data_IF_021649161764
#
_entry.id   IF_021649161764
#
_cell.length_a   1.000
_cell.length_b   1.000
_cell.length_c   1.000
_cell.angle_alpha   90.00
_cell.angle_beta   90.00
_cell.angle_gamma   90.00
#
_symmetry.space_group_name_H-M   'P 1'
#
loop_
_entity.id
_entity.type
_entity.pdbx_description
1 polymer ?
#
# COMPACT_ATOMS: atom_id res chain seq x y z
N UNK A 1 1.60 9.25 0.85
CA UNK A 1 -0.06 9.30 0.95
C UNK A 1 -0.87 8.53 -0.24
N UNK A 2 -1.84 7.74 0.45
CA UNK A 2 -3.08 7.10 -0.32
C UNK A 2 -3.90 6.86 0.02
N UNK A 3 -4.87 8.25 -0.64
CA UNK A 3 -6.35 8.65 -0.03
C UNK A 3 -6.89 7.71 -1.35
N UNK A 4 -8.24 7.38 -0.14
CA UNK A 4 -9.13 6.24 -1.64
C UNK A 4 -9.47 7.01 -2.68
N UNK A 5 -9.35 6.19 -3.73
CA UNK A 5 -9.73 6.40 -5.51
C UNK A 5 -9.32 8.05 -5.66
N UNK A 6 -8.70 8.53 -4.95
CA UNK A 6 -8.11 10.13 -5.26
C UNK A 6 -6.68 10.48 -5.08
N UNK A 7 -6.15 11.45 -5.38
CA UNK A 7 -5.11 11.76 -4.92
C UNK A 7 -4.97 13.35 -4.69
N UNK A 8 -6.37 13.64 -4.60
CA UNK A 8 -6.53 15.54 -4.59
C UNK A 8 -5.86 15.81 -3.25
N UNK A 9 -5.90 15.11 -2.25
CA UNK A 9 -4.95 15.49 -0.73
C UNK A 9 -3.34 15.26 -0.89
N UNK A 10 -3.01 15.53 -1.88
CA UNK A 10 -1.14 15.27 -2.78
C UNK A 10 -1.36 16.95 -2.98
N UNK A 11 -2.20 16.91 -4.10
CA UNK A 11 -2.55 18.53 -4.49
C UNK A 11 -2.23 19.40 -3.27
N UNK A 12 -2.96 19.34 -2.18
CA UNK A 12 -3.05 20.32 -1.52
C UNK A 12 -1.69 20.54 -0.69
N UNK A 13 -1.12 19.45 -0.48
CA UNK A 13 0.04 19.21 0.40
C UNK A 13 0.88 20.19 -0.75
N UNK A 14 1.54 20.16 -2.18
CA UNK A 14 2.37 21.04 -2.76
C UNK A 14 1.68 22.05 -3.21
N UNK A 15 0.43 22.34 -3.11
CA UNK A 15 0.20 23.64 -2.93
C UNK A 15 0.75 25.18 -1.87
N UNK A 16 0.33 24.27 -0.38
CA UNK A 16 1.10 24.30 0.32
C UNK A 16 2.14 24.54 0.93
N UNK A 17 2.49 23.85 -0.11
CA UNK A 17 4.60 23.44 0.08
C UNK A 17 4.80 22.86 1.82
N UNK A 18 4.38 22.08 1.98
CA UNK A 18 4.16 21.34 3.35
C UNK A 18 5.41 20.16 2.96
N UNK A 19 5.49 19.95 2.22
CA UNK A 19 6.10 18.43 1.44
C UNK A 19 7.26 19.06 1.37
N UNK A 20 7.96 20.30 1.41
CA UNK A 20 9.40 20.90 1.54
C UNK A 20 9.29 21.43 3.05
N UNK A 21 8.49 21.60 3.66
CA UNK A 21 8.34 22.21 5.09
C UNK A 21 8.22 21.01 6.22
N UNK A 22 7.88 19.70 5.65
CA UNK A 22 7.93 19.04 7.02
C UNK A 22 8.44 17.94 6.85
N UNK A 23 8.01 17.13 5.29
CA UNK A 23 8.23 15.79 5.05
C UNK A 23 8.32 15.45 3.97
N UNK A 24 9.29 14.97 3.14
CA UNK A 24 8.67 14.59 1.32
C UNK A 24 7.30 13.74 1.68
N UNK A 25 6.72 14.02 0.92
CA UNK A 25 5.06 13.27 0.44
C UNK A 25 5.52 12.98 -1.21
N UNK A 26 4.70 11.96 -1.77
CA UNK A 26 4.85 11.40 -3.10
C UNK A 26 3.42 10.81 -3.04
N UNK A 27 3.70 10.93 -4.47
CA UNK A 27 1.75 9.98 -5.17
C UNK A 27 1.59 8.83 -4.66
N UNK A 28 0.51 8.67 -4.26
CA UNK A 28 0.16 6.65 -4.04
C UNK A 28 -1.39 7.74 -4.22
N UNK A 29 -2.54 5.97 -4.57
CA UNK A 29 -3.93 6.20 -4.09
C UNK A 29 -3.92 4.41 -3.55
N UNK A 30 -5.02 4.59 -2.87
CA UNK A 30 -5.55 3.34 -2.41
C UNK A 30 -6.95 2.85 -3.45
N UNK A 31 -6.38 2.50 -3.95
CA UNK A 31 -7.87 1.86 -5.00
C UNK A 31 -8.69 1.15 -4.20
N UNK A 32 -10.32 1.70 -3.36
CA UNK A 32 -10.34 1.27 -2.41
C UNK A 32 -11.95 0.41 -3.13
N UNK A 33 -11.77 -1.01 -3.10
CA UNK A 33 -12.77 -1.86 -3.69
C UNK A 33 -14.07 -2.55 -2.95
N UNK A 34 -14.62 -3.16 -4.08
CA UNK A 34 -15.65 -4.05 -3.14
C UNK A 34 -14.96 -5.92 -2.53
N UNK A 35 -13.74 -5.50 -3.24
CA UNK A 35 -13.13 -7.30 -2.93
C UNK A 35 -11.77 -7.14 -2.22
N UNK A 36 -11.60 -6.06 -2.18
CA UNK A 36 -10.25 -5.69 -1.33
C UNK A 36 -9.19 -3.91 -1.57
N UNK A 37 -8.26 -3.61 -1.00
CA UNK A 37 -7.91 -2.59 -1.06
C UNK A 37 -6.44 -2.46 -2.48
N UNK A 38 -5.81 -1.62 -3.14
CA UNK A 38 -4.93 -2.07 -4.09
C UNK A 38 -3.89 -0.86 -3.41
N UNK A 39 -3.39 -0.64 -3.32
CA UNK A 39 -1.94 0.35 -2.79
C UNK A 39 -1.24 0.44 -4.26
N UNK A 40 -1.20 1.69 -4.80
CA UNK A 40 -0.76 2.09 -6.17
C UNK A 40 0.63 3.55 -5.80
N UNK A 41 1.70 3.18 -5.66
CA UNK A 41 2.44 4.36 -5.67
C UNK A 41 3.25 4.76 -6.74
N UNK A 42 3.22 6.00 -6.63
CA UNK A 42 4.04 6.65 -7.77
C UNK A 42 3.21 7.22 -9.08
N UNK A 43 2.13 7.21 -8.79
CA UNK A 43 1.06 8.01 -9.85
C UNK A 43 0.62 9.02 -9.42
N UNK A 44 0.15 9.69 -10.60
CA UNK A 44 -1.07 10.50 -10.74
C UNK A 44 -2.89 10.58 -10.84
N UNK A 45 -2.43 9.22 -11.54
CA UNK A 45 -3.66 9.01 -12.21
C UNK A 45 -4.24 7.93 -11.20
N UNK A 46 -5.78 8.37 -10.93
CA UNK A 46 -6.49 7.32 -10.38
C UNK A 46 -7.11 6.15 -11.11
N UNK A 47 -7.01 6.18 -12.46
CA UNK A 47 -7.18 4.44 -12.91
C UNK A 47 -8.85 4.13 -13.01
N UNK A 48 -9.20 3.28 -13.35
CA UNK A 48 -10.71 2.94 -13.25
C UNK A 48 -10.78 1.66 -12.47
N UNK A 49 -10.91 1.64 -11.18
CA UNK A 49 -11.04 0.63 -9.91
C UNK A 49 -11.96 0.17 -10.05
N UNK A 50 -13.25 0.71 -10.61
CA UNK A 50 -14.80 0.44 -10.92
C UNK A 50 -14.73 -1.04 -11.82
N UNK A 51 -13.92 -1.44 -12.07
CA UNK A 51 -13.79 -2.52 -13.54
C UNK A 51 -13.19 -3.48 -12.35
N UNK A 52 -12.65 -3.64 -11.48
CA UNK A 52 -11.98 -4.61 -10.68
C UNK A 52 -13.54 -5.82 -9.88
N UNK A 53 -13.16 -7.06 -9.95
CA UNK A 53 -13.80 -7.36 -9.17
C UNK A 53 -13.03 -9.04 -8.74
N UNK A 54 -13.79 -9.74 -8.37
CA UNK A 54 -13.29 -10.93 -7.51
C UNK A 54 -12.01 -11.99 -8.51
N UNK A 55 -12.10 -11.57 -9.70
CA UNK A 55 -11.41 -12.51 -10.70
C UNK A 55 -10.21 -12.04 -11.99
N UNK A 56 -10.21 -10.09 -11.64
CA UNK A 56 -9.42 -9.98 -12.81
C UNK A 56 -8.42 -8.49 -12.63
N UNK A 57 -8.38 -8.71 -10.72
CA UNK A 57 -7.35 -7.57 -10.47
C UNK A 57 -6.40 -7.35 -11.00
N UNK A 58 -5.47 -8.70 -11.39
CA UNK A 58 -4.04 -8.81 -12.25
C UNK A 58 -4.51 -7.96 -13.40
N UNK A 59 -5.64 -8.40 -14.44
CA UNK A 59 -5.79 -7.49 -15.68
C UNK A 59 -6.10 -6.35 -15.08
N UNK A 60 -6.62 -5.80 -14.13
CA UNK A 60 -6.72 -4.10 -14.02
C UNK A 60 -5.29 -3.63 -13.67
N UNK A 61 -4.67 -4.35 -13.02
CA UNK A 61 -3.30 -4.06 -12.55
C UNK A 61 -2.09 -3.85 -14.16
N UNK A 62 -2.00 -5.23 -14.66
CA UNK A 62 -1.62 -4.76 -15.97
C UNK A 62 -1.95 -3.78 -17.14
N UNK A 63 -3.26 -3.48 -17.21
CA UNK A 63 -3.53 -2.47 -18.07
C UNK A 63 -3.02 -1.14 -16.95
N UNK A 64 -3.30 -0.85 -15.75
CA UNK A 64 -3.16 0.42 -15.32
C UNK A 64 -1.20 0.33 -15.41
N UNK A 65 -0.53 -0.63 -15.46
CA UNK A 65 0.74 -0.80 -15.53
C UNK A 65 1.49 -0.19 -16.56
N UNK A 66 0.83 -0.57 -17.51
CA UNK A 66 0.96 -0.20 -19.50
C UNK A 66 1.25 1.06 -19.14
N UNK A 67 0.02 2.00 -19.08
CA UNK A 67 -0.01 3.55 -18.59
C UNK A 67 0.70 4.35 -17.64
N UNK A 68 1.59 3.49 -16.77
CA UNK A 68 2.26 3.81 -15.55
C UNK A 68 3.41 3.44 -15.45
N UNK A 69 4.22 2.87 -16.25
CA UNK A 69 5.14 1.79 -15.42
C UNK A 69 5.92 1.85 -14.67
N UNK A 70 5.94 2.87 -13.81
CA UNK A 70 7.13 2.71 -12.99
C UNK A 70 6.28 2.44 -11.58
N UNK A 71 4.99 2.71 -12.01
CA UNK A 71 4.16 2.37 -10.45
C UNK A 71 4.43 1.00 -9.24
N UNK A 72 4.77 1.17 -8.11
CA UNK A 72 4.37 0.03 -7.40
C UNK A 72 3.21 -0.22 -6.83
N UNK A 73 2.95 -1.27 -6.62
CA UNK A 73 1.24 -1.92 -6.62
C UNK A 73 1.75 -3.01 -4.54
N UNK A 74 0.83 -2.75 -4.12
CA UNK A 74 1.04 -3.13 -2.96
C UNK A 74 -0.30 -3.82 -2.57
N UNK A 75 -1.02 -4.87 -2.02
CA UNK A 75 -1.69 -5.20 -1.11
C UNK A 75 -1.65 -4.41 0.24
N UNK A 76 -3.10 -3.83 0.71
CA UNK A 76 -3.29 -3.02 1.81
C UNK A 76 -4.24 -4.48 2.74
N UNK A 77 -3.73 -3.87 4.02
CA UNK A 77 -4.39 -4.79 5.20
C UNK A 77 -5.18 -5.79 4.97
N UNK A 78 -4.26 -7.08 4.34
CA UNK A 78 -4.76 -7.94 3.29
C UNK A 78 -6.18 -8.88 4.32
N UNK A 79 -5.90 -8.77 6.08
CA UNK A 79 -7.24 -9.30 6.85
C UNK A 79 -7.87 -8.40 7.60
N UNK A 80 -7.66 -6.92 7.48
CA UNK A 80 -8.48 -5.94 8.50
C UNK A 80 -10.11 -6.34 8.18
N UNK A 81 -10.74 -6.43 8.85
CA UNK A 81 -12.37 -6.41 8.76
C UNK A 81 -13.01 -5.17 9.24
N UNK A 82 -12.36 -4.11 9.97
CA UNK A 82 -12.75 -2.89 10.13
C UNK A 82 -13.35 -2.73 11.23
N UNK A 83 -13.52 -1.67 12.10
CA UNK A 83 -14.68 -1.51 13.54
C UNK A 83 -15.52 -0.12 13.28
N UNK A 84 -16.48 -0.20 12.79
CA UNK A 84 -17.61 -1.18 12.23
C UNK A 84 -16.90 -1.80 10.59
N UNK A 85 -17.68 -2.82 10.78
CA UNK A 85 -17.11 -4.12 9.67
C UNK A 85 -17.49 -3.35 8.10
N UNK A 86 -16.11 -3.17 7.69
CA UNK A 86 -15.91 -2.62 6.49
C UNK A 86 -16.19 -3.42 5.44
N UNK A 87 -16.77 -2.62 4.09
CA UNK A 87 -16.92 -3.94 2.60
C UNK A 87 -15.45 -3.72 1.92
N UNK A 88 -14.91 -4.35 2.00
CA UNK A 88 -13.62 -4.15 0.75
C UNK A 88 -12.16 -4.12 2.19
N UNK A 89 -12.32 -3.68 3.18
CA UNK A 89 -11.21 -3.96 3.80
C UNK A 89 -10.65 -5.32 4.18
N UNK A 90 -10.99 -6.36 3.80
CA UNK A 90 -10.73 -7.77 3.49
C UNK A 90 -10.42 -8.06 2.35
N UNK A 91 -8.90 -8.54 1.74
CA UNK A 91 -8.47 -9.14 0.79
C UNK A 91 -9.01 -10.56 -0.10
N UNK A 92 -10.22 -10.12 -0.72
CA UNK A 92 -10.71 -11.27 -1.05
C UNK A 92 -10.64 -11.82 -2.81
N UNK A 93 -9.71 -10.62 -2.88
CA UNK A 93 -9.43 -11.30 -4.82
C UNK A 93 -8.84 -12.36 -4.88
N UNK A 94 -9.29 -13.13 -5.85
CA UNK A 94 -8.59 -14.76 -6.19
C UNK A 94 -7.10 -14.52 -7.07
N UNK A 95 -5.75 -14.11 -6.32
CA UNK A 95 -4.94 -13.83 -7.16
C UNK A 95 -4.25 -15.41 -7.28
N UNK A 96 -3.99 -15.30 -9.06
CA UNK A 96 -3.09 -16.22 -9.35
C UNK A 96 -1.99 -16.25 -9.58
N UNK A 97 -1.01 -14.95 -9.73
CA UNK A 97 -0.30 -14.55 -10.08
C UNK A 97 0.39 -13.60 -9.02
N UNK A 98 0.66 -13.66 -8.09
CA UNK A 98 1.68 -12.88 -6.72
C UNK A 98 2.92 -11.94 -7.28
N UNK A 99 3.39 -11.93 -8.61
CA UNK A 99 4.22 -11.50 -9.28
C UNK A 99 3.35 -9.88 -9.56
N UNK A 100 2.59 -9.86 -9.65
CA UNK A 100 1.87 -8.19 -10.02
C UNK A 100 2.24 -7.48 -9.11
N UNK A 101 2.34 -7.78 -7.72
CA UNK A 101 2.40 -7.09 -6.63
C UNK A 101 3.62 -7.13 -6.19
N UNK A 102 3.99 -6.21 -5.67
CA UNK A 102 5.74 -5.97 -5.15
C UNK A 102 5.36 -6.03 -3.70
N UNK A 103 4.22 -5.65 -3.26
CA UNK A 103 4.37 -5.54 -1.70
C UNK A 103 3.14 -6.07 -0.91
N UNK A 104 3.56 -6.60 0.17
CA UNK A 104 2.32 -6.67 1.09
C UNK A 104 1.99 -5.86 2.30
N UNK A 105 1.16 -5.15 3.10
CA UNK A 105 1.40 -4.46 3.94
C UNK A 105 1.02 -5.63 5.34
N UNK A 106 1.84 -5.93 5.67
CA UNK A 106 2.20 -6.70 7.04
C UNK A 106 1.63 -6.24 8.33
N UNK A 107 1.78 -4.94 9.17
CA UNK A 107 1.33 -3.99 10.01
C UNK A 107 0.69 -3.09 9.19
N UNK A 108 -0.92 -2.82 9.90
CA UNK A 108 -1.43 -1.70 9.66
C UNK A 108 -2.08 -1.42 10.91
N UNK A 109 -2.69 -0.08 11.06
CA UNK A 109 -3.12 0.72 12.05
C UNK A 109 -2.62 1.16 13.05
N UNK A 110 -2.85 1.72 14.48
CA UNK A 110 -2.06 2.00 15.49
C UNK A 110 -1.46 0.98 16.64
N UNK A 111 -2.42 -0.04 16.35
CA UNK A 111 -2.21 -0.95 17.68
C UNK A 111 -1.37 -2.14 16.91
N UNK A 112 -0.29 -2.69 16.38
CA UNK A 112 -0.28 -2.93 14.93
C UNK A 112 0.46 -4.12 15.57
N UNK A 113 1.59 -4.41 16.07
CA UNK A 113 2.37 -5.78 16.20
C UNK A 113 1.72 -6.74 17.10
N UNK A 114 0.92 -6.27 17.84
CA UNK A 114 -0.04 -7.87 18.46
C UNK A 114 -1.58 -8.41 17.78
N UNK A 115 -1.97 -7.62 16.54
CA UNK A 115 -3.23 -7.37 16.12
C UNK A 115 -3.58 -8.67 15.08
N UNK A 116 -4.28 -10.12 15.61
CA UNK A 116 -5.03 -10.47 14.87
C UNK A 116 -4.93 -10.63 13.22
N UNK A 117 -5.15 -9.84 12.83
CA UNK A 117 -4.94 -9.02 11.20
C UNK A 117 -3.37 -9.20 10.94
N UNK A 118 -2.58 -8.74 11.81
CA UNK A 118 -0.78 -8.31 11.22
C UNK A 118 -0.30 -9.31 11.56
N UNK A 119 -0.65 -10.80 12.43
CA UNK A 119 0.09 -11.96 12.78
C UNK A 119 -0.55 -12.87 11.38
N UNK A 120 -1.85 -12.87 11.04
CA UNK A 120 -2.20 -13.49 9.74
C UNK A 120 -1.88 -13.46 8.29
N UNK A 121 -1.72 -11.81 8.35
CA UNK A 121 -0.97 -10.60 7.07
C UNK A 121 0.49 -11.52 7.11
N UNK A 122 1.70 -12.23 7.80
CA UNK A 122 2.50 -12.09 8.33
C UNK A 122 2.70 -13.65 8.08
N UNK A 123 1.83 -14.66 8.35
CA UNK A 123 1.99 -15.77 8.03
C UNK A 123 1.55 -16.08 6.31
N UNK A 124 0.60 -15.57 6.10
CA UNK A 124 0.42 -15.67 4.92
C UNK A 124 1.58 -15.00 3.78
N UNK A 125 2.65 -14.04 3.95
CA UNK A 125 3.44 -13.28 3.39
C UNK A 125 4.53 -14.69 3.45
N UNK A 126 4.86 -14.68 4.26
CA UNK A 126 5.59 -15.83 4.28
C UNK A 126 5.60 -17.58 3.84
N UNK A 127 4.44 -17.35 3.84
CA UNK A 127 4.21 -19.08 2.66
C UNK A 127 3.96 -18.26 1.11
N UNK A 128 3.60 -17.13 0.99
CA UNK A 128 4.12 -16.69 -0.50
C UNK A 128 5.45 -16.61 -0.66
N UNK A 129 6.37 -16.27 0.34
CA UNK A 129 8.11 -16.45 0.00
C UNK A 129 8.14 -17.62 -0.23
N UNK A 130 7.72 -18.74 0.58
CA UNK A 130 8.50 -20.58 0.45
C UNK A 130 7.58 -20.29 -0.91
N UNK A 131 6.95 -20.16 -1.10
CA UNK A 131 6.44 -20.63 -2.61
C UNK A 131 6.77 -20.00 -3.85
N UNK A 132 8.45 -19.12 -3.97
CA UNK A 132 9.36 -18.15 -4.43
C UNK A 132 8.63 -16.91 -4.96
N UNK A 133 7.32 -16.64 -4.59
CA UNK A 133 7.27 -14.95 -4.91
C UNK A 133 8.16 -13.88 -3.88
N UNK A 134 8.02 -12.71 -4.85
CA UNK A 134 9.24 -11.86 -4.22
C UNK A 134 8.21 -10.76 -4.24
N UNK A 135 7.55 -10.48 -2.53
CA UNK A 135 6.86 -9.48 -1.97
C UNK A 135 7.71 -8.65 -1.30
N UNK A 136 7.74 -7.45 -0.94
CA UNK A 136 8.25 -6.46 -0.03
C UNK A 136 7.24 -6.49 1.22
N UNK A 137 7.65 -6.29 2.53
CA UNK A 137 6.89 -6.44 3.94
C UNK A 137 6.72 -4.56 3.86
N UNK A 138 5.95 -3.88 3.75
CA UNK A 138 6.04 -2.93 4.30
C UNK A 138 4.65 -2.78 5.94
N UNK A 139 4.93 -1.31 6.48
CA UNK A 139 3.51 -1.28 7.98
C UNK A 139 3.35 0.18 7.27
N UNK A 140 1.77 -0.17 7.26
CA UNK A 140 0.97 1.17 6.60
C UNK A 140 0.38 1.67 8.05
N UNK A 141 -0.04 2.86 8.04
CA UNK A 141 -1.13 3.69 9.24
C UNK A 141 -2.51 3.65 9.07
N UNK A 142 -2.96 3.55 7.81
CA UNK A 142 -4.41 3.42 6.98
C UNK A 142 -5.03 4.93 8.50
N UNK A 143 -4.33 5.85 8.53
CA UNK A 143 -4.92 7.12 8.99
C UNK A 143 -6.19 7.85 8.86
N UNK A 144 -7.08 7.33 9.67
CA UNK A 144 -8.35 8.37 9.42
C UNK A 144 -8.96 9.40 10.33
N UNK A 145 -8.21 9.97 11.02
CA UNK A 145 -8.04 10.16 12.34
C UNK A 145 -6.84 10.91 13.04
N UNK A 146 -6.93 12.08 13.63
CA UNK A 146 -6.01 12.48 14.84
C UNK A 146 -5.58 11.45 15.78
N UNK A 147 -4.56 10.72 15.77
CA UNK A 147 -3.97 9.70 16.39
C UNK A 147 -3.81 10.59 17.95
N UNK A 148 -3.57 9.60 19.12
CA UNK A 148 -2.97 10.19 20.32
C UNK A 148 -1.55 10.50 20.37
N UNK A 149 -0.36 10.76 20.69
CA UNK A 149 0.82 11.49 20.61
C UNK A 149 1.60 10.17 21.33
N UNK A 150 0.78 9.24 22.43
CA UNK A 150 1.01 7.97 23.06
C UNK A 150 1.17 6.71 22.48
N UNK A 151 0.72 6.89 21.11
CA UNK A 151 0.29 5.52 19.98
C UNK A 151 1.71 5.29 19.53
N UNK A 152 1.95 4.19 19.72
CA UNK A 152 2.52 3.54 18.95
C UNK A 152 2.69 3.26 17.05
N UNK A 153 3.56 3.83 16.39
CA UNK A 153 3.07 4.03 14.54
C UNK A 153 3.70 3.16 14.08
N UNK A 154 3.23 2.07 13.76
CA UNK A 154 4.36 1.50 12.62
C UNK A 154 4.93 2.24 11.61
N UNK A 155 6.19 1.63 11.26
CA UNK A 155 7.03 2.36 10.31
C UNK A 155 7.68 1.37 9.42
N UNK A 156 7.94 1.76 8.10
CA UNK A 156 8.86 1.00 6.85
C UNK A 156 9.43 2.01 6.98
N UNK A 157 11.16 1.16 7.19
CA UNK A 157 12.46 1.71 6.63
C UNK A 157 12.58 1.62 5.40
N UNK A 158 13.32 2.09 4.76
CA UNK A 158 13.52 2.12 3.56
C UNK A 158 15.34 1.92 3.05
N UNK A 159 15.76 1.44 2.48
CA UNK A 159 17.45 1.07 2.16
C UNK A 159 17.92 2.23 0.84
N UNK A 160 18.21 3.93 1.09
CA UNK A 160 18.02 4.59 -0.27
C UNK A 160 19.53 5.62 0.34
N UNK A 161 20.04 5.24 -0.74
CA UNK A 161 21.46 5.76 -0.77
C UNK A 161 21.29 7.55 -1.06
N UNK A 162 21.78 8.25 -0.81
CA UNK A 162 22.01 9.61 -0.54
C UNK A 162 20.29 10.12 -0.76
N UNK A 163 20.55 11.37 -1.47
CA UNK A 163 18.79 12.46 -1.37
C UNK A 163 17.63 11.70 -1.52
N UNK A 164 16.60 11.85 -0.99
CA UNK A 164 15.36 10.91 -1.23
C UNK A 164 14.72 11.73 -2.18
N UNK A 165 13.92 10.69 -2.92
CA UNK A 165 13.42 10.81 -4.35
C UNK A 165 12.29 10.01 -5.00
N UNK A 166 11.09 10.33 -4.90
CA UNK A 166 9.90 9.13 -5.32
C UNK A 166 10.86 7.86 -6.31
N UNK A 167 11.35 8.56 -6.89
CA UNK A 167 12.15 6.91 -7.81
C UNK A 167 12.61 6.47 -7.21
N UNK A 168 13.39 6.60 -6.27
CA UNK A 168 14.77 5.53 -5.24
C UNK A 168 13.84 5.16 -4.35
N UNK A 169 12.61 5.56 -3.58
CA UNK A 169 11.82 5.15 -2.80
C UNK A 169 11.03 3.91 -3.62
N UNK A 170 10.38 4.56 -4.46
CA UNK A 170 9.44 3.23 -5.63
C UNK A 170 10.61 1.96 -5.67
N UNK A 171 11.86 1.97 -6.08
CA UNK A 171 13.28 1.05 -6.45
C UNK A 171 13.03 0.75 -5.18
N UNK A 172 13.43 0.98 -3.96
CA UNK A 172 14.09 0.45 -3.01
C UNK A 172 12.53 -0.68 -2.49
N UNK A 173 11.64 -0.52 -2.27
CA UNK A 173 10.03 -1.20 -2.57
C UNK A 173 10.16 -2.73 -3.50
N UNK A 174 10.36 -2.17 -4.45
CA UNK A 174 10.94 -3.33 -5.92
C UNK A 174 11.93 -4.24 -5.30
N UNK A 175 13.23 -4.16 -5.00
CA UNK A 175 14.10 -4.37 -4.81
C UNK A 175 14.58 -5.55 -3.39
N UNK A 176 13.16 -5.19 -2.67
CA UNK A 176 13.12 -5.50 -1.33
C UNK A 176 13.82 -5.25 -0.02
N UNK A 177 14.44 -3.80 -0.18
CA UNK A 177 14.92 -2.86 0.67
C UNK A 177 14.13 -2.55 1.53
N UNK A 178 13.57 -3.06 2.26
CA UNK A 178 12.60 -2.53 3.43
C UNK A 178 12.69 -3.23 4.67
N UNK A 179 12.41 -2.98 5.92
CA UNK A 179 12.70 -3.10 7.09
C UNK A 179 10.89 -2.68 7.67
N UNK A 180 10.13 -3.82 8.26
CA UNK A 180 9.50 -3.18 9.24
C UNK A 180 9.57 -3.60 11.18
#
# INVERSE_FOLDING_TARGET
LTPHNTNSGLYEIYEKNLDKKILPAFYGIEWTTFYGHVLILGTKDAGDYTKANIYNIETCIDEFKIKNPNIVIGIAHPFDIGNPLCTGCHFDYLVKDYSKFDYMELINSEDSHASKSSLKAYINWTKLLTKGHRLAALAGRDWHRPSNPKESVPISMLGIDGDISEDKVLKAIKNLHTYI
#
